data_IF_269317973647
#
_entry.id   IF_269317973647
#
_cell.length_a   1.000
_cell.length_b   1.000
_cell.length_c   1.000
_cell.angle_alpha   90.00
_cell.angle_beta   90.00
_cell.angle_gamma   90.00
#
_symmetry.space_group_name_H-M   'P 1'
#
loop_
_entity.id
_entity.type
_entity.pdbx_description
1 polymer ?
#
# COMPACT_ATOMS: atom_id res chain seq x y z
N UNK A 1 3.39 -3.56 12.95
CA UNK A 1 4.74 -3.75 13.62
C UNK A 1 5.36 -4.46 12.45
N UNK A 2 4.89 -5.59 12.05
CA UNK A 2 5.79 -6.12 10.42
C UNK A 2 5.57 -5.25 9.51
N UNK A 3 5.04 -4.66 8.86
CA UNK A 3 4.88 -3.98 7.65
C UNK A 3 6.32 -2.71 8.12
N UNK A 4 6.30 -2.34 9.00
CA UNK A 4 7.92 -1.03 9.57
C UNK A 4 8.63 -1.85 9.01
N UNK A 5 8.97 -3.06 9.31
CA UNK A 5 10.42 -3.92 9.02
C UNK A 5 10.29 -4.25 8.12
N UNK A 6 9.60 -4.70 6.53
CA UNK A 6 9.39 -4.97 5.52
C UNK A 6 9.86 -3.56 4.45
N UNK A 7 9.16 -2.62 5.13
CA UNK A 7 9.46 -1.51 3.90
C UNK A 7 10.68 -1.03 3.72
N UNK A 8 12.32 -0.86 5.03
CA UNK A 8 13.24 -0.47 4.48
C UNK A 8 13.79 -1.67 4.21
N UNK A 9 13.51 -3.13 3.70
CA UNK A 9 13.57 -4.43 3.00
C UNK A 9 13.51 -4.20 1.51
N UNK A 10 12.11 -3.69 1.38
CA UNK A 10 11.85 -3.13 0.02
C UNK A 10 12.40 -2.16 -0.72
N UNK A 11 13.10 -1.57 0.28
CA UNK A 11 13.67 -0.43 -0.10
C UNK A 11 15.09 -0.70 -0.62
N UNK A 12 16.07 -1.41 0.14
CA UNK A 12 17.36 -1.43 0.11
C UNK A 12 17.12 -2.66 -1.10
N UNK A 13 16.20 -3.69 -1.41
CA UNK A 13 15.93 -4.80 -2.67
C UNK A 13 15.63 -3.39 -4.20
N UNK A 14 14.98 -2.78 -3.87
CA UNK A 14 14.65 -1.76 -5.03
C UNK A 14 15.86 -0.82 -5.40
N UNK A 15 16.83 -0.53 -4.05
CA UNK A 15 18.41 -0.15 -4.72
C UNK A 15 19.14 -1.24 -5.42
N UNK A 16 19.13 -2.28 -4.87
CA UNK A 16 20.02 -3.45 -5.75
C UNK A 16 19.61 -4.11 -6.71
N UNK A 17 18.39 -4.42 -6.80
CA UNK A 17 17.57 -4.95 -8.33
C UNK A 17 16.31 -3.57 -8.90
N UNK A 18 16.00 -4.39 -10.28
CA UNK A 18 15.19 -3.39 -11.08
C UNK A 18 13.93 -3.61 -10.05
N UNK A 19 13.47 -2.23 -10.17
CA UNK A 19 12.31 -1.61 -9.01
C UNK A 19 10.96 -2.86 -9.75
N UNK A 20 10.89 -2.48 -11.02
CA UNK A 20 9.67 -3.58 -11.62
C UNK A 20 9.74 -4.81 -11.36
N UNK A 21 11.24 -5.68 -11.60
CA UNK A 21 11.29 -7.13 -11.08
C UNK A 21 10.69 -7.06 -9.86
N UNK A 22 11.47 -6.10 -8.70
CA UNK A 22 10.97 -6.20 -7.22
C UNK A 22 9.24 -6.08 -7.13
N UNK A 23 9.15 -5.01 -7.90
CA UNK A 23 7.37 -4.92 -7.91
C UNK A 23 6.65 -5.91 -8.39
N UNK A 24 6.62 -6.31 -9.34
CA UNK A 24 6.08 -7.72 -9.83
C UNK A 24 6.08 -8.86 -8.97
N UNK A 25 7.43 -9.39 -8.02
CA UNK A 25 7.58 -10.43 -7.46
C UNK A 25 6.81 -10.16 -6.22
N UNK A 26 6.88 -8.90 -5.32
CA UNK A 26 6.20 -8.72 -4.64
C UNK A 26 4.27 -9.15 -4.66
N UNK A 27 4.12 -8.50 -6.24
CA UNK A 27 2.85 -8.71 -6.34
C UNK A 27 2.10 -10.52 -6.17
N UNK A 28 3.12 -10.51 -7.22
CA UNK A 28 3.38 -12.38 -6.98
C UNK A 28 2.81 -12.89 -5.69
N UNK A 29 3.36 -12.36 -5.07
CA UNK A 29 3.54 -12.81 -3.33
C UNK A 29 2.33 -12.84 -2.73
N UNK A 30 1.87 -11.51 -2.99
CA UNK A 30 0.40 -11.00 -2.37
C UNK A 30 -0.64 -11.95 -2.97
N UNK A 31 -0.59 -12.43 -4.54
CA UNK A 31 -1.65 -13.27 -4.52
C UNK A 31 -1.23 -15.07 -4.04
N UNK A 32 -0.46 -15.13 -3.76
CA UNK A 32 -0.06 -16.37 -3.37
C UNK A 32 -0.56 -16.67 -1.96
N UNK A 33 0.00 -15.20 -1.24
CA UNK A 33 -0.55 -15.52 0.59
C UNK A 33 -1.95 -15.24 0.91
N UNK A 34 -2.96 -13.85 -0.12
CA UNK A 34 -4.43 -13.90 -0.14
C UNK A 34 -5.32 -15.59 -0.97
N UNK A 35 -4.49 -16.00 -1.80
CA UNK A 35 -4.70 -17.22 -1.74
C UNK A 35 -4.94 -18.40 -0.79
N UNK A 36 -3.49 -18.69 0.17
CA UNK A 36 -3.45 -19.40 1.19
C UNK A 36 -4.19 -18.64 1.88
N UNK A 37 -4.57 -17.33 2.26
CA UNK A 37 -5.50 -16.82 3.42
C UNK A 37 -7.13 -17.47 2.90
N UNK A 38 -7.51 -17.61 1.85
CA UNK A 38 -8.58 -18.18 2.09
C UNK A 38 -9.21 -19.64 2.15
N UNK A 39 -7.99 -20.73 1.89
CA UNK A 39 -7.90 -22.02 2.42
C UNK A 39 -8.00 -22.37 3.87
N UNK A 40 -7.50 -21.02 4.20
CA UNK A 40 -7.26 -21.81 5.71
C UNK A 40 -8.16 -21.38 6.85
N UNK A 41 -8.44 -22.40 7.75
CA UNK A 41 -9.51 -22.24 8.24
C UNK A 41 -9.01 -21.80 10.00
N UNK A 42 -8.01 -22.39 10.32
CA UNK A 42 -7.04 -22.66 11.99
C UNK A 42 -7.01 -21.00 12.37
N UNK A 43 -6.98 -20.30 13.34
CA UNK A 43 -6.94 -18.88 13.76
C UNK A 43 -5.58 -18.12 13.51
N UNK A 44 -4.68 -19.08 14.08
CA UNK A 44 -2.91 -18.93 13.97
C UNK A 44 -2.70 -18.76 12.23
N UNK A 45 -2.65 -19.39 11.52
CA UNK A 45 -2.90 -19.24 9.86
C UNK A 45 -3.64 -18.43 9.36
N UNK A 46 -4.84 -17.95 9.88
CA UNK A 46 -5.25 -16.82 9.36
C UNK A 46 -4.73 -15.61 9.55
N UNK A 47 -4.25 -15.36 11.13
CA UNK A 47 -3.71 -14.37 11.32
C UNK A 47 -2.02 -13.90 10.67
N UNK A 48 -1.44 -15.26 10.43
CA UNK A 48 -0.08 -15.34 9.68
C UNK A 48 -0.24 -14.90 8.64
N UNK A 49 -0.95 -15.39 7.66
CA UNK A 49 -1.34 -15.33 6.25
C UNK A 49 -2.07 -13.86 6.45
N UNK A 50 -2.58 -13.39 6.96
CA UNK A 50 -3.29 -11.64 7.02
C UNK A 50 -2.30 -11.23 7.38
N UNK A 51 -1.48 -11.49 7.83
CA UNK A 51 -0.44 -10.10 8.22
C UNK A 51 0.51 -10.18 7.49
N UNK A 52 1.37 -10.96 6.26
CA UNK A 52 1.86 -11.33 5.18
C UNK A 52 1.47 -10.45 4.19
N UNK A 53 -0.08 -10.88 4.39
CA UNK A 53 -0.62 -9.99 2.97
C UNK A 53 -0.40 -8.60 3.17
N UNK A 54 -0.87 -7.96 4.28
CA UNK A 54 -0.99 -6.69 4.64
C UNK A 54 0.77 -5.82 4.79
N UNK A 55 1.34 -6.69 5.29
CA UNK A 55 3.02 -6.44 5.67
C UNK A 55 3.42 -6.26 3.73
N UNK A 56 3.19 -7.17 2.96
CA UNK A 56 3.87 -6.82 1.82
C UNK A 56 2.85 -6.09 0.82
N UNK A 57 1.67 -5.34 0.76
CA UNK A 57 0.44 -4.49 0.74
C UNK A 57 1.31 -3.10 0.72
N UNK A 58 1.62 -2.68 2.57
CA UNK A 58 2.18 -1.75 2.91
C UNK A 58 3.62 -1.08 2.55
N UNK A 59 4.52 -2.58 2.23
CA UNK A 59 5.52 -2.67 1.45
C UNK A 59 5.71 -2.02 0.23
N UNK A 60 5.16 -2.69 -0.21
CA UNK A 60 5.16 -1.65 -1.55
C UNK A 60 4.49 -0.72 -2.19
N UNK A 61 3.90 -0.22 -1.32
CA UNK A 61 3.38 1.43 -1.23
C UNK A 61 3.87 2.36 -1.80
N UNK A 62 5.37 2.29 -1.12
CA UNK A 62 6.10 3.34 -1.26
C UNK A 62 6.99 3.15 -2.50
N UNK A 63 7.01 1.77 -3.19
CA UNK A 63 7.32 1.71 -4.46
C UNK A 63 6.95 1.92 -5.66
N UNK A 64 5.25 2.15 -5.55
CA UNK A 64 4.81 2.42 -6.13
C UNK A 64 4.18 4.12 -6.20
N UNK A 65 4.68 4.70 -5.53
CA UNK A 65 4.69 6.16 -5.41
C UNK A 65 6.39 6.49 -6.02
N UNK A 66 6.96 6.02 -5.63
CA UNK A 66 8.20 5.65 -6.74
C UNK A 66 8.25 5.76 -8.01
N UNK A 67 7.81 4.47 -8.61
CA UNK A 67 7.19 4.28 -10.14
C UNK A 67 6.53 5.19 -10.57
N UNK A 68 5.40 5.99 -9.68
CA UNK A 68 4.39 7.05 -10.56
C UNK A 68 5.39 8.20 -10.65
N UNK A 69 6.34 9.20 -9.25
CA UNK A 69 7.38 9.89 -9.71
C UNK A 69 8.25 9.74 -11.27
N UNK A 70 8.61 8.27 -10.99
CA UNK A 70 10.05 8.19 -12.38
C UNK A 70 9.06 8.14 -13.59
N UNK A 71 7.57 8.40 -13.58
CA UNK A 71 6.92 8.24 -15.40
C UNK A 71 6.52 9.44 -15.74
N UNK A 72 6.99 9.27 -16.90
CA UNK A 72 6.94 10.57 -18.03
C UNK A 72 5.58 11.72 -17.54
N UNK A 73 4.76 11.14 -17.16
CA UNK A 73 3.37 12.18 -16.77
C UNK A 73 3.61 12.55 -15.16
N UNK A 74 2.71 13.72 -15.01
CA UNK A 74 2.60 15.03 -13.71
C UNK A 74 2.13 13.74 -12.78
N UNK A 75 3.01 13.53 -11.62
CA UNK A 75 2.53 12.54 -10.26
C UNK A 75 1.54 13.16 -10.06
N UNK A 76 0.87 14.33 -9.99
CA UNK A 76 -0.68 14.55 -9.32
C UNK A 76 -1.36 13.86 -10.05
N UNK A 77 -1.42 13.92 -11.16
CA UNK A 77 -2.18 13.31 -12.26
C UNK A 77 -2.71 11.80 -12.06
N UNK A 78 -1.20 11.32 -11.92
CA UNK A 78 -1.65 10.03 -11.74
C UNK A 78 -2.27 9.70 -10.08
N UNK A 79 -1.54 10.58 -9.51
CA UNK A 79 -1.87 10.41 -7.87
C UNK A 79 -3.99 10.23 -7.58
N UNK A 80 -4.47 11.72 -8.72
CA UNK A 80 -6.28 11.30 -8.74
C UNK A 80 -6.11 10.20 -9.06
N UNK A 81 -5.79 9.48 -10.44
CA UNK A 81 -6.49 8.33 -10.42
C UNK A 81 -6.09 7.33 -9.69
N UNK A 82 -5.12 7.07 -8.80
CA UNK A 82 -5.51 6.62 -7.13
C UNK A 82 -6.08 6.42 -6.29
N UNK A 83 -6.37 7.92 -6.33
CA UNK A 83 -7.91 8.03 -5.29
C UNK A 83 -9.03 7.59 -5.68
N UNK A 84 -9.39 7.79 -7.20
CA UNK A 84 -10.63 7.48 -8.06
C UNK A 84 -10.66 6.09 -7.59
N UNK A 85 -9.64 5.21 -8.06
CA UNK A 85 -9.47 3.89 -8.00
C UNK A 85 -9.74 3.47 -6.12
N UNK A 86 -9.22 3.92 -5.23
CA UNK A 86 -9.82 3.71 -4.22
C UNK A 86 -11.19 3.59 -3.79
N UNK A 87 -11.83 5.16 -4.07
CA UNK A 87 -13.37 5.40 -3.48
C UNK A 87 -14.13 4.40 -4.31
N UNK A 88 -13.80 4.05 -6.05
CA UNK A 88 -14.16 2.91 -6.48
C UNK A 88 -14.27 1.42 -6.14
N UNK A 89 -13.06 1.01 -5.57
CA UNK A 89 -12.40 -0.21 -5.07
C UNK A 89 -13.33 -0.49 -2.90
N UNK A 90 -13.28 0.21 -2.42
CA UNK A 90 -14.18 0.79 -1.35
C UNK A 90 -15.43 0.55 -1.53
N UNK A 91 -16.18 1.28 -2.38
CA UNK A 91 -17.48 0.59 -2.58
C UNK A 91 -17.85 -0.24 -3.31
N UNK A 92 -16.99 -0.90 -4.43
CA UNK A 92 -17.51 -2.27 -4.49
C UNK A 92 -16.99 -2.91 -3.33
N UNK A 93 -15.98 -3.10 -2.68
CA UNK A 93 -15.57 -4.12 -1.57
C UNK A 93 -17.15 -4.01 -0.89
N UNK A 94 -17.63 -3.07 -0.57
CA UNK A 94 -18.60 -2.84 0.43
C UNK A 94 -19.93 -3.63 -0.65
N UNK A 95 -20.09 -3.43 -1.24
CA UNK A 95 -21.60 -3.83 -2.57
C UNK A 95 -21.34 -5.46 -2.49
N UNK A 96 -20.29 -5.88 -2.89
CA UNK A 96 -19.58 -7.25 -2.60
C UNK A 96 -19.72 -8.33 -1.22
N UNK A 97 -19.58 -7.49 -0.37
CA UNK A 97 -19.78 -8.26 1.19
C UNK A 97 -21.33 -8.13 1.22
N UNK A 98 -22.00 -7.34 1.22
CA UNK A 98 -23.69 -7.06 1.59
C UNK A 98 -24.38 -8.53 0.79
N UNK A 99 -23.65 -7.89 -0.76
CA UNK A 99 -25.00 -8.43 -1.74
C UNK A 99 -24.43 -9.89 -2.21
N UNK A 100 -23.39 -10.80 -2.03
CA UNK A 100 -22.87 -11.78 -2.81
C UNK A 100 -21.99 -12.34 -1.45
N UNK A 101 -21.28 -11.96 -0.99
CA UNK A 101 -20.42 -12.95 0.33
C UNK A 101 -18.99 -12.26 0.65
N UNK A 102 -18.65 -12.44 1.73
CA UNK A 102 -17.14 -12.00 2.45
C UNK A 102 -15.93 -12.56 1.43
N UNK A 103 -16.45 -14.06 0.57
CA UNK A 103 -15.25 -14.41 0.14
C UNK A 103 -15.27 -13.80 -1.20
N UNK A 104 -16.61 -12.98 -1.57
CA UNK A 104 -16.19 -12.37 -2.85
C UNK A 104 -15.26 -11.28 -3.05
N UNK A 105 -14.99 -10.19 -1.75
CA UNK A 105 -13.82 -9.55 -1.81
C UNK A 105 -12.30 -10.01 -2.26
N UNK A 106 -12.62 -10.97 -1.52
CA UNK A 106 -11.23 -11.85 -2.05
C UNK A 106 -10.94 -12.18 -3.12
N UNK A 107 -11.85 -12.39 -3.66
CA UNK A 107 -11.30 -12.98 -5.79
C UNK A 107 -11.30 -11.69 -6.17
N UNK A 108 -12.54 -10.89 -5.56
CA UNK A 108 -11.70 -9.13 -6.40
C UNK A 108 -10.32 -8.85 -6.33
N UNK A 109 -9.86 -8.71 -4.95
CA UNK A 109 -8.26 -8.41 -4.92
C UNK A 109 -7.44 -9.37 -5.16
N UNK A 110 -8.20 -10.25 -5.65
CA UNK A 110 -6.91 -11.21 -6.63
C UNK A 110 -6.95 -10.82 -7.77
N UNK A 111 -8.41 -10.42 -8.72
CA UNK A 111 -8.48 -9.75 -9.55
C UNK A 111 -7.89 -8.77 -9.77
N UNK A 112 -7.81 -7.48 -9.03
CA UNK A 112 -7.20 -6.57 -9.14
C UNK A 112 -5.89 -6.52 -9.14
N UNK A 113 -5.28 -7.61 -8.18
CA UNK A 113 -3.32 -7.62 -8.37
C UNK A 113 -3.04 -8.61 -9.55
N UNK A 114 -4.17 -9.22 -10.53
CA UNK A 114 -3.81 -9.53 -11.76
C UNK A 114 -3.37 -8.54 -12.67
N UNK A 115 -4.40 -7.41 -12.65
CA UNK A 115 -4.69 -6.61 -13.69
C UNK A 115 -3.49 -5.29 -13.52
N UNK A 116 -3.29 -5.31 -11.78
CA UNK A 116 -1.73 -4.46 -11.72
C UNK A 116 -0.97 -4.92 -12.24
N UNK A 117 -0.73 -5.99 -12.04
CA UNK A 117 0.68 -7.09 -12.81
C UNK A 117 0.60 -6.84 -14.68
N UNK A 118 -1.04 -6.75 -14.67
CA UNK A 118 -0.58 -6.46 -16.29
C UNK A 118 -0.19 -5.36 -16.47
N UNK A 119 -0.90 -4.42 -15.76
CA UNK A 119 -0.43 -2.92 -16.00
C UNK A 119 1.10 -2.39 -15.87
N UNK A 120 1.33 -3.27 -14.41
CA UNK A 120 3.29 -2.72 -14.29
C UNK A 120 3.93 -2.96 -15.71
N UNK A 121 3.79 -4.37 -16.04
CA UNK A 121 4.26 -5.03 -17.10
C UNK A 121 4.33 -4.08 -18.46
N UNK A 122 3.15 -2.85 -18.56
CA UNK A 122 3.25 -1.88 -19.64
C UNK A 122 4.17 -0.86 -19.60
N UNK A 123 4.16 -0.74 -18.06
CA UNK A 123 4.99 0.79 -17.85
C UNK A 123 6.59 0.14 -18.17
N UNK A 124 7.01 1.72 -19.12
CA UNK A 124 8.17 2.02 -19.58
C UNK A 124 8.71 2.91 -18.38
N UNK A 125 9.74 2.30 -17.72
CA UNK A 125 10.78 2.97 -16.76
C UNK A 125 11.51 4.03 -17.81
N UNK A 126 11.49 5.25 -17.28
CA UNK A 126 13.13 6.07 -17.58
C UNK A 126 14.10 5.57 -16.86
N UNK A 127 14.56 4.75 -17.03
CA UNK A 127 16.46 4.29 -16.32
C UNK A 127 17.46 5.59 -16.28
N UNK A 128 16.99 6.28 -15.22
CA UNK A 128 17.56 7.29 -14.40
C UNK A 128 18.65 6.38 -15.09
N UNK A 129 20.03 7.46 -15.74
CA UNK A 129 21.53 7.15 -16.02
C UNK A 129 22.35 7.15 -14.95
N UNK A 130 21.48 7.56 -14.01
CA UNK A 130 22.50 7.71 -12.92
C UNK A 130 22.87 6.50 -11.77
N UNK A 131 23.29 5.38 -12.35
CA UNK A 131 23.83 4.32 -11.85
C UNK A 131 25.31 4.73 -10.92
N UNK A 132 25.64 5.81 -11.86
CA UNK A 132 27.32 5.71 -11.58
C UNK A 132 27.78 6.75 -10.63
N UNK A 133 26.90 7.25 -9.45
CA UNK A 133 27.45 7.97 -8.12
C UNK A 133 26.94 7.27 -7.15
N UNK A 134 27.89 7.26 -5.93
CA UNK A 134 28.23 6.70 -4.71
C UNK A 134 28.07 5.37 -4.67
N UNK A 135 29.28 4.25 -5.20
CA UNK A 135 29.84 3.33 -4.14
C UNK A 135 30.71 3.79 -2.82
N UNK A 136 30.64 5.19 -2.71
CA UNK A 136 31.41 6.11 -1.87
C UNK A 136 30.38 6.46 -0.18
N UNK A 137 30.71 5.69 0.65
CA UNK A 137 30.15 6.22 1.71
C UNK A 137 28.70 6.22 2.52
N UNK A 138 28.04 4.93 2.13
CA UNK A 138 26.58 4.45 2.58
C UNK A 138 26.85 4.97 4.41
N UNK A 139 27.31 4.57 4.76
CA UNK A 139 27.47 4.22 6.69
C UNK A 139 27.62 5.41 7.38
N UNK A 140 27.19 7.02 6.65
CA UNK A 140 27.31 8.08 7.10
C UNK A 140 25.85 8.90 7.55
N UNK A 141 24.76 8.42 6.81
CA UNK A 141 23.59 9.34 6.54
C UNK A 141 22.90 8.88 7.30
N UNK A 142 22.97 7.83 7.50
CA UNK A 142 22.04 7.52 9.15
C UNK A 142 22.19 8.41 10.76
N UNK A 143 23.95 8.59 10.31
CA UNK A 143 24.14 9.31 11.70
C UNK A 143 23.88 10.49 11.37
N UNK A 144 24.01 11.31 10.65
CA UNK A 144 24.10 12.49 9.84
C UNK A 144 22.08 12.71 9.99
N UNK A 145 21.34 12.08 9.86
CA UNK A 145 19.96 12.31 9.91
C UNK A 145 19.53 12.55 11.78
N UNK A 146 20.23 11.50 12.12
CA UNK A 146 19.55 11.09 13.51
C UNK A 146 20.68 12.15 14.20
N UNK A 147 21.87 13.33 13.97
CA UNK A 147 22.53 14.39 14.62
C UNK A 147 21.62 15.45 14.52
N UNK A 148 20.44 15.61 13.41
CA UNK A 148 20.03 16.67 12.80
C UNK A 148 18.93 16.92 13.63
N UNK A 149 18.32 17.43 15.09
CA UNK A 149 17.46 17.84 16.28
C UNK A 149 16.20 18.39 14.90
N UNK A 150 16.13 19.51 13.69
CA UNK A 150 15.04 19.97 13.43
C UNK A 150 14.80 18.76 12.51
N UNK A 151 15.16 17.91 11.70
CA UNK A 151 14.80 16.74 10.80
C UNK A 151 13.92 15.77 11.91
N UNK A 152 14.64 15.30 12.81
CA UNK A 152 14.33 15.04 14.26
C UNK A 152 12.81 15.08 14.64
N UNK A 153 12.54 16.28 14.74
CA UNK A 153 11.34 17.36 15.32
C UNK A 153 10.05 16.88 13.58
N UNK A 154 10.57 17.25 12.89
CA UNK A 154 9.68 16.65 11.44
C UNK A 154 9.37 15.61 11.21
N UNK A 155 10.49 14.79 11.59
CA UNK A 155 10.04 12.81 11.56
C UNK A 155 9.13 12.78 12.76
N UNK A 156 9.20 12.96 13.84
CA UNK A 156 8.60 13.20 14.79
C UNK A 156 6.77 13.41 14.74
N UNK A 157 6.62 14.84 14.15
CA UNK A 157 5.64 15.49 13.74
C UNK A 157 4.86 14.94 12.60
N UNK A 158 5.35 14.59 11.49
CA UNK A 158 4.98 13.22 10.38
C UNK A 158 4.33 12.53 11.16
N UNK A 159 5.49 11.44 11.78
CA UNK A 159 4.78 10.43 12.99
C UNK A 159 3.81 9.72 13.69
N UNK A 160 3.36 11.33 14.10
CA UNK A 160 2.24 11.51 15.17
C UNK A 160 0.89 11.77 13.98
N UNK A 161 1.03 12.73 13.01
CA UNK A 161 0.49 12.90 12.09
C UNK A 161 -0.10 11.65 11.55
N UNK A 162 0.59 10.64 10.59
CA UNK A 162 0.49 9.53 10.19
C UNK A 162 -0.58 8.81 11.03
N UNK A 163 0.79 8.66 12.17
CA UNK A 163 -0.35 7.61 13.09
C UNK A 163 -1.57 8.08 13.24
N UNK A 164 -2.19 9.34 13.76
CA UNK A 164 -3.35 9.67 14.22
C UNK A 164 -4.51 9.67 12.81
N UNK A 165 -3.73 9.75 11.44
CA UNK A 165 -4.71 9.23 10.59
C UNK A 165 -5.27 8.36 10.08
N UNK A 166 -4.13 7.43 10.48
CA UNK A 166 -4.20 5.49 9.63
C UNK A 166 -4.91 5.71 10.87
N UNK A 167 -5.05 5.73 12.30
CA UNK A 167 -5.89 5.24 13.08
C UNK A 167 -7.41 5.45 13.05
N UNK A 168 -7.74 6.80 12.27
CA UNK A 168 -8.74 7.27 12.20
C UNK A 168 -9.44 6.54 10.88
N UNK A 169 -8.97 6.81 9.73
CA UNK A 169 -8.90 5.89 8.66
C UNK A 169 -9.37 4.38 8.91
N UNK A 170 -9.02 3.54 10.11
CA UNK A 170 -8.89 2.17 10.27
C UNK A 170 -10.39 2.20 11.18
N UNK A 171 -10.87 3.22 12.31
CA UNK A 171 -11.54 2.99 13.24
C UNK A 171 -13.17 3.97 12.52
N UNK A 172 -12.58 4.58 11.77
CA UNK A 172 -14.45 5.50 11.56
C UNK A 172 -14.92 4.48 10.79
N UNK A 173 -14.76 3.53 9.67
CA UNK A 173 -15.21 2.35 9.32
C UNK A 173 -16.22 1.71 10.99
N UNK A 174 -15.66 1.22 11.19
CA UNK A 174 -15.97 0.53 12.83
C UNK A 174 -17.04 1.08 13.98
N UNK A 175 -16.80 2.37 13.59
CA UNK A 175 -17.41 3.22 14.23
C UNK A 175 -19.05 3.20 13.78
N UNK A 176 -18.73 3.34 12.25
CA UNK A 176 -20.39 3.98 11.82
C UNK A 176 -20.76 2.43 11.66
N UNK A 177 -20.41 1.19 11.71
CA UNK A 177 -21.00 -0.06 11.52
C UNK A 177 -21.45 -0.10 13.38
N UNK A 178 -20.81 0.32 14.13
CA UNK A 178 -21.49 0.08 15.53
C UNK A 178 -22.66 1.18 15.44
N UNK A 179 -22.85 2.01 15.33
CA UNK A 179 -23.60 3.14 15.34
C UNK A 179 -25.20 2.80 14.12
N UNK A 180 -24.97 1.56 13.60
CA UNK A 180 -26.16 1.33 12.55
C UNK A 180 -26.11 1.32 11.70
N UNK A 181 -25.35 1.62 10.52
CA UNK A 181 -25.00 1.52 9.41
C UNK A 181 -24.59 0.62 9.02
N UNK A 182 -25.00 -0.01 7.80
CA UNK A 182 -24.98 -1.24 6.93
C UNK A 182 -23.63 -0.62 6.49
N UNK A 183 -22.95 -1.84 6.08
CA UNK A 183 -21.73 -2.09 5.34
C UNK A 183 -21.52 -1.61 4.16
N UNK A 184 -22.20 -1.30 3.35
CA UNK A 184 -22.55 -0.49 2.15
C UNK A 184 -22.36 1.15 2.59
N UNK A 185 -23.33 1.36 3.66
CA UNK A 185 -23.30 2.89 3.82
C UNK A 185 -22.11 3.00 4.46
N UNK A 186 -21.69 2.44 5.01
CA UNK A 186 -20.42 2.96 5.57
C UNK A 186 -18.95 2.99 3.84
N UNK A 187 -19.45 1.55 3.43
CA UNK A 187 -18.04 2.55 2.29
C UNK A 187 -19.07 3.67 1.46
N UNK A 188 -19.96 3.81 1.35
CA UNK A 188 -20.16 4.99 0.97
C UNK A 188 -19.76 6.28 1.35
N UNK A 189 -19.62 6.46 2.76
CA UNK A 189 -18.94 7.28 3.26
C UNK A 189 -17.75 7.32 3.21
N UNK A 190 -17.16 6.08 3.34
CA UNK A 190 -15.31 6.35 3.42
C UNK A 190 -15.45 6.59 1.73
N UNK A 191 -15.90 6.03 0.79
CA UNK A 191 -15.87 6.43 -0.15
C UNK A 191 -15.59 7.95 -0.83
N UNK A 192 -16.82 8.81 0.02
CA UNK A 192 -17.26 10.12 -0.30
C UNK A 192 -15.81 11.24 0.61
N UNK A 193 -15.30 10.86 1.76
CA UNK A 193 -14.46 10.68 2.42
C UNK A 193 -13.13 10.85 1.65
N UNK A 194 -12.80 9.72 1.06
CA UNK A 194 -11.11 9.82 0.41
C UNK A 194 -11.41 10.66 -0.99
N UNK A 195 -12.36 11.17 -1.50
CA UNK A 195 -12.71 12.18 -2.72
C UNK A 195 -12.45 13.50 -2.32
N UNK A 196 -12.92 13.75 -1.07
CA UNK A 196 -12.90 14.91 -0.47
C UNK A 196 -11.49 15.53 0.27
N UNK A 197 -10.81 14.43 0.47
CA UNK A 197 -9.38 14.38 1.17
C UNK A 197 -8.09 14.76 -0.15
N UNK A 198 -8.97 14.40 -1.75
CA UNK A 198 -7.81 14.32 -2.38
C UNK A 198 -7.92 15.67 -3.67
#
# INVERSE_FOLDING_TARGET
FASMLIQPLIGVLNDRFNIKKVTLFSFGAIIIFAIYFMQVKDILGLTISYSLVIMLVNGVSPVMDVLAARSPYTYGKIRIWGTIGYAIGSQLAGILYQYVSPMAIFIAFILTMLITIIGTLGIKIQQDSKKNQSDTKKDSYIGQILTNKTYLYYLLIVALYSGVGNAGHTYIPAMLQHSGLSVGMTSTVVSISVICES
#
